data_IF_532614895394
#
_entry.id   IF_532614895394
#
_cell.length_a   1.000
_cell.length_b   1.000
_cell.length_c   1.000
_cell.angle_alpha   90.00
_cell.angle_beta   90.00
_cell.angle_gamma   90.00
#
_symmetry.space_group_name_H-M   'P 1'
#
loop_
_entity.id
_entity.type
_entity.pdbx_description
1 polymer ?
#
# COMPACT_ATOMS: atom_id res chain seq x y z
N UNK A 1 6.68 29.98 -21.40
CA UNK A 1 8.20 29.48 -21.17
C UNK A 1 8.50 28.91 -20.45
N UNK A 2 9.76 28.32 -20.40
CA UNK A 2 10.37 27.54 -19.20
C UNK A 2 11.43 28.61 -18.77
N UNK A 3 11.57 28.76 -17.51
CA UNK A 3 12.89 29.30 -16.87
C UNK A 3 14.18 27.95 -16.51
N UNK A 4 15.48 28.44 -16.80
CA UNK A 4 16.58 27.36 -16.09
C UNK A 4 16.14 27.23 -14.88
N UNK A 5 16.21 26.29 -14.16
CA UNK A 5 16.29 25.55 -12.46
C UNK A 5 16.62 24.64 -12.34
N UNK A 6 16.90 24.09 -10.91
CA UNK A 6 16.88 22.51 -10.52
C UNK A 6 15.67 22.44 -10.08
N UNK A 7 15.25 21.23 -10.50
CA UNK A 7 14.07 20.29 -10.54
C UNK A 7 14.53 19.29 -9.35
N UNK A 8 13.27 19.20 -8.52
CA UNK A 8 13.99 18.14 -7.34
C UNK A 8 12.85 17.26 -7.51
N UNK A 9 11.44 17.55 -7.63
CA UNK A 9 10.20 16.64 -7.94
C UNK A 9 9.45 16.88 -9.25
N UNK A 10 8.29 16.12 -9.76
CA UNK A 10 6.93 16.35 -10.60
C UNK A 10 6.03 16.33 -9.87
N UNK A 11 5.21 17.14 -9.83
CA UNK A 11 3.99 17.74 -9.10
C UNK A 11 2.70 17.28 -9.93
N UNK A 12 1.87 16.44 -9.30
CA UNK A 12 0.75 15.64 -10.50
C UNK A 12 -0.42 16.28 -9.81
N UNK A 13 -1.31 16.67 -10.57
CA UNK A 13 -2.93 17.15 -10.16
C UNK A 13 -3.56 16.50 -10.97
N UNK A 14 -4.74 16.71 -10.82
CA UNK A 14 -5.82 16.06 -11.43
C UNK A 14 -7.06 17.63 -11.91
N UNK A 15 -7.74 17.63 -12.61
CA UNK A 15 -9.13 18.23 -13.02
C UNK A 15 -9.90 17.47 -13.45
N UNK A 16 -11.13 16.94 -13.35
CA UNK A 16 -12.70 16.29 -13.27
C UNK A 16 -13.81 17.24 -13.28
N UNK A 17 -14.30 16.87 -14.40
CA UNK A 17 -16.09 16.98 -14.29
C UNK A 17 -16.83 16.99 -13.91
N UNK A 18 -17.68 16.80 -12.52
CA UNK A 18 -18.99 15.85 -12.04
C UNK A 18 -20.09 15.92 -12.65
N UNK A 19 -20.31 17.32 -13.57
CA UNK A 19 -21.55 17.59 -14.40
C UNK A 19 -21.52 18.59 -14.95
N UNK A 20 -23.08 18.80 -15.70
CA UNK A 20 -22.69 19.91 -17.03
C UNK A 20 -22.32 21.30 -16.32
N UNK A 21 -22.06 21.95 -15.38
CA UNK A 21 -22.12 23.23 -14.54
C UNK A 21 -20.65 22.65 -13.66
N UNK A 22 -20.34 21.60 -12.88
CA UNK A 22 -19.67 20.96 -11.67
C UNK A 22 -17.73 20.61 -12.06
N UNK A 23 -16.97 21.64 -11.78
CA UNK A 23 -15.84 21.08 -12.24
C UNK A 23 -14.97 21.21 -10.98
N UNK A 24 -13.81 20.61 -11.14
CA UNK A 24 -13.07 20.42 -9.38
C UNK A 24 -11.74 19.93 -10.13
N UNK A 25 -10.42 20.92 -9.35
CA UNK A 25 -9.23 20.90 -9.70
C UNK A 25 -8.56 20.82 -8.38
N UNK A 26 -7.81 20.40 -8.59
CA UNK A 26 -6.32 20.59 -7.68
C UNK A 26 -4.85 20.68 -8.06
N UNK A 27 -5.01 21.71 -9.08
CA UNK A 27 -4.07 22.56 -9.59
C UNK A 27 -3.51 23.43 -8.58
N UNK A 28 -2.04 23.41 -8.98
CA UNK A 28 -0.92 24.99 -8.23
C UNK A 28 -1.47 25.70 -8.57
N UNK A 29 -2.01 26.33 -7.15
CA UNK A 29 -2.33 28.19 -6.86
C UNK A 29 -4.22 27.94 -7.10
N UNK A 30 -4.71 26.79 -7.09
CA UNK A 30 -6.35 26.54 -6.65
C UNK A 30 -6.86 26.71 -5.19
N UNK A 31 -7.66 26.99 -4.67
CA UNK A 31 -8.14 26.75 -3.25
C UNK A 31 -7.83 25.92 -3.19
N UNK A 32 -7.66 25.01 -1.91
CA UNK A 32 -7.41 23.86 -1.02
C UNK A 32 -8.68 23.89 -0.29
N UNK A 33 -8.41 22.17 -1.33
CA UNK A 33 -9.40 20.76 -1.22
C UNK A 33 -9.23 19.60 -0.36
N UNK A 34 -9.93 18.89 -0.71
CA UNK A 34 -9.90 17.82 -0.12
C UNK A 34 -9.18 16.85 -0.21
N UNK A 35 -8.37 17.40 -1.89
CA UNK A 35 -7.79 16.37 -2.51
C UNK A 35 -6.24 17.12 -2.40
N UNK A 36 -4.94 16.48 -2.15
CA UNK A 36 -3.70 17.07 -1.98
C UNK A 36 -3.31 16.84 -3.33
N UNK A 37 -2.11 17.70 -4.13
CA UNK A 37 -1.44 17.01 -5.03
C UNK A 37 -0.30 15.67 -4.66
N UNK A 38 0.09 15.32 -5.81
CA UNK A 38 1.23 14.05 -5.96
C UNK A 38 2.36 14.69 -5.82
N UNK A 39 3.07 14.84 -5.32
CA UNK A 39 4.60 15.10 -5.25
C UNK A 39 6.07 13.67 -5.04
N UNK A 40 6.21 13.51 -6.85
CA UNK A 40 6.96 12.06 -6.93
C UNK A 40 8.49 13.10 -7.27
N UNK A 41 9.45 12.46 -6.18
CA UNK A 41 10.64 12.96 -5.98
C UNK A 41 11.53 12.58 -7.00
N UNK A 42 12.37 13.47 -7.58
CA UNK A 42 13.55 13.37 -8.28
C UNK A 42 14.74 12.26 -7.55
N UNK A 43 15.28 11.25 -8.02
CA UNK A 43 16.33 10.42 -7.38
C UNK A 43 17.47 11.24 -6.90
N UNK A 44 17.82 12.53 -8.12
CA UNK A 44 18.81 13.39 -7.14
C UNK A 44 18.23 14.80 -8.23
N UNK A 45 18.50 16.01 -8.01
CA UNK A 45 17.77 17.58 -8.39
C UNK A 45 18.64 17.60 -9.94
N UNK A 46 17.67 17.65 -10.79
CA UNK A 46 18.08 17.82 -12.29
C UNK A 46 17.88 19.26 -12.60
N UNK A 47 19.18 19.49 -12.77
CA UNK A 47 19.38 21.11 -13.83
C UNK A 47 18.61 21.32 -14.77
N UNK A 48 18.04 21.79 -15.07
CA UNK A 48 16.85 22.29 -16.57
C UNK A 48 17.43 23.25 -17.08
N UNK A 49 17.55 23.71 -18.23
CA UNK A 49 17.46 24.79 -18.99
C UNK A 49 16.60 24.78 -20.04
N UNK A 50 15.71 25.92 -20.67
CA UNK A 50 15.15 26.67 -21.44
C UNK A 50 15.09 25.86 -22.51
N UNK A 51 14.52 24.66 -23.32
CA UNK A 51 14.60 23.84 -24.41
C UNK A 51 14.70 22.53 -24.11
N UNK A 52 15.35 21.70 -23.03
CA UNK A 52 15.52 20.48 -22.53
C UNK A 52 14.13 20.27 -22.50
N UNK A 53 13.63 18.99 -22.74
CA UNK A 53 12.66 17.99 -23.04
C UNK A 53 12.65 17.30 -21.73
N UNK A 54 11.60 17.32 -20.64
CA UNK A 54 11.68 15.97 -19.89
C UNK A 54 10.16 15.28 -20.04
N UNK A 55 10.82 13.90 -20.49
CA UNK A 55 9.87 12.75 -20.82
C UNK A 55 9.79 12.00 -19.20
N UNK A 56 8.37 11.60 -18.84
CA UNK A 56 7.90 10.93 -17.69
C UNK A 56 7.35 9.35 -18.26
N UNK A 57 7.46 8.85 -17.67
CA UNK A 57 6.50 7.36 -17.59
C UNK A 57 6.24 7.13 -15.90
N UNK A 58 4.68 7.17 -16.19
CA UNK A 58 4.20 7.25 -14.52
C UNK A 58 3.26 6.30 -14.68
N UNK A 59 3.31 5.54 -14.00
CA UNK A 59 2.55 3.89 -13.93
C UNK A 59 1.93 3.73 -12.51
N UNK A 60 0.64 3.10 -11.94
CA UNK A 60 0.22 3.33 -10.73
C UNK A 60 -0.58 1.92 -11.23
N UNK A 61 0.08 0.79 -9.57
CA UNK A 61 -0.51 -0.37 -9.67
C UNK A 61 -1.84 -0.58 -8.31
N UNK A 62 -2.83 -1.28 -8.37
CA UNK A 62 -3.25 -0.99 -6.90
C UNK A 62 -2.88 -2.55 -6.40
N UNK A 63 -2.13 -2.63 -5.17
CA UNK A 63 -2.31 -3.79 -4.27
C UNK A 63 -2.30 -3.23 -2.79
N UNK A 64 -3.14 -4.65 -3.01
CA UNK A 64 -3.76 -4.78 -0.83
C UNK A 64 -4.87 -3.54 -0.50
N UNK A 65 -5.62 -2.82 -1.47
CA UNK A 65 -6.14 -1.72 -1.65
C UNK A 65 -5.62 -0.05 -1.84
N UNK A 66 -3.87 -0.67 -1.83
CA UNK A 66 -3.12 0.94 -1.99
C UNK A 66 -2.46 0.73 -3.57
N UNK A 67 -2.32 2.37 -3.86
CA UNK A 67 -1.73 2.38 -4.97
C UNK A 67 -0.15 2.56 -4.85
N UNK A 68 0.76 1.50 -5.48
CA UNK A 68 2.14 1.57 -5.23
C UNK A 68 2.28 2.06 -6.76
N UNK A 69 2.95 3.46 -7.05
CA UNK A 69 3.54 4.14 -8.28
C UNK A 69 5.26 4.33 -8.63
N UNK A 70 5.32 3.67 -10.25
CA UNK A 70 6.64 3.94 -10.54
C UNK A 70 6.59 5.12 -11.56
N UNK A 71 7.58 6.16 -11.41
CA UNK A 71 7.92 6.80 -12.73
C UNK A 71 9.40 6.58 -12.98
N UNK A 72 9.59 7.04 -14.41
CA UNK A 72 10.76 6.91 -14.78
C UNK A 72 10.88 8.40 -15.86
N UNK A 73 12.05 8.65 -15.13
CA UNK A 73 12.11 10.55 -15.70
C UNK A 73 13.67 10.56 -16.55
N UNK A 74 13.31 11.00 -18.08
CA UNK A 74 14.32 10.88 -18.96
C UNK A 74 14.59 12.68 -19.25
N UNK A 75 15.68 13.42 -18.89
CA UNK A 75 15.99 14.72 -19.76
C UNK A 75 17.07 14.60 -21.16
N UNK A 76 16.07 15.40 -21.96
CA UNK A 76 16.86 15.23 -23.42
C UNK A 76 17.52 16.87 -23.23
N UNK A 77 18.60 16.93 -23.55
CA UNK A 77 19.40 18.19 -23.82
C UNK A 77 19.02 19.00 -24.94
N UNK A 78 18.89 20.24 -24.87
CA UNK A 78 19.04 20.87 -26.44
C UNK A 78 20.00 21.17 -26.67
N UNK A 79 20.08 20.63 -27.68
CA UNK A 79 21.51 20.94 -28.20
C UNK A 79 22.49 20.02 -28.79
N UNK A 80 22.47 18.75 -28.10
CA UNK A 80 23.18 17.76 -27.38
C UNK A 80 22.70 16.76 -28.20
N UNK A 81 22.79 16.30 -29.04
CA UNK A 81 22.23 15.14 -29.68
C UNK A 81 23.91 13.71 -29.38
N UNK A 82 23.55 13.05 -28.24
CA UNK A 82 24.54 12.25 -27.61
C UNK A 82 25.39 12.74 -26.22
N UNK A 83 24.46 13.57 -25.51
CA UNK A 83 25.41 13.94 -23.91
C UNK A 83 24.63 13.14 -23.46
N UNK A 84 25.27 12.26 -22.36
CA UNK A 84 24.18 11.39 -21.09
C UNK A 84 23.49 12.16 -20.80
N UNK A 85 22.39 11.48 -21.00
CA UNK A 85 20.77 12.09 -20.94
C UNK A 85 20.66 11.11 -19.27
N UNK A 86 20.07 11.94 -18.51
CA UNK A 86 19.74 11.24 -17.03
C UNK A 86 18.88 10.23 -16.89
N UNK A 87 18.45 8.99 -16.80
CA UNK A 87 17.79 8.52 -16.95
C UNK A 87 17.50 8.04 -15.40
N UNK A 88 16.42 8.27 -14.70
CA UNK A 88 16.30 8.24 -12.97
C UNK A 88 14.86 7.36 -13.68
N UNK A 89 15.87 5.70 -12.88
CA UNK A 89 14.19 4.67 -12.25
C UNK A 89 14.04 5.17 -10.86
N UNK A 90 12.41 5.18 -10.71
CA UNK A 90 12.17 5.64 -9.30
C UNK A 90 10.35 4.99 -9.11
N UNK A 91 10.71 4.48 -8.25
CA UNK A 91 9.43 4.16 -7.56
C UNK A 91 8.85 4.64 -6.44
N UNK A 92 7.87 4.47 -5.61
CA UNK A 92 7.72 4.82 -4.33
C UNK A 92 8.04 3.95 -3.56
N UNK A 93 8.61 4.37 -2.54
CA UNK A 93 9.08 3.32 -1.34
C UNK A 93 7.90 3.24 -0.91
N UNK A 94 7.46 1.43 -0.67
CA UNK A 94 6.21 1.50 0.30
C UNK A 94 5.65 2.10 1.14
N UNK A 95 6.59 2.90 1.99
CA UNK A 95 6.89 3.73 2.69
C UNK A 95 6.26 5.16 3.14
N UNK A 96 6.40 5.56 1.37
CA UNK A 96 6.45 6.99 1.07
C UNK A 96 5.07 7.53 0.54
N UNK A 97 4.25 6.56 0.13
CA UNK A 97 3.08 6.94 -0.50
C UNK A 97 1.82 6.50 0.71
N UNK A 98 2.40 6.72 2.10
CA UNK A 98 1.44 6.82 2.87
C UNK A 98 1.11 8.24 3.16
N UNK A 99 0.43 9.55 2.22
CA UNK A 99 -0.49 10.20 3.11
C UNK A 99 -1.60 9.86 3.99
N UNK A 100 -1.33 8.69 4.99
CA UNK A 100 -2.23 8.09 5.41
C UNK A 100 -1.69 7.38 6.66
N UNK A 101 -0.35 7.63 7.33
CA UNK A 101 0.22 7.05 8.34
C UNK A 101 1.15 6.19 7.82
N UNK A 102 2.38 6.00 8.06
CA UNK A 102 3.60 4.74 7.70
C UNK A 102 2.82 3.47 8.31
N UNK A 103 3.22 2.35 6.99
CA UNK A 103 2.90 1.42 7.79
C UNK A 103 4.24 0.70 8.80
N UNK A 104 2.88 0.51 9.84
CA UNK A 104 3.89 -0.58 11.14
C UNK A 104 4.55 -1.58 10.83
N UNK A 105 4.76 -2.04 9.58
CA UNK A 105 5.61 -3.35 9.05
C UNK A 105 7.22 -2.35 8.55
N UNK A 106 8.10 -2.75 8.80
CA UNK A 106 9.40 -2.59 8.18
C UNK A 106 9.56 -3.98 8.08
N UNK A 107 11.02 -3.86 6.92
CA UNK A 107 10.91 -5.72 6.37
C UNK A 107 12.40 -6.29 7.24
N UNK A 108 12.88 -5.67 8.43
CA UNK A 108 13.44 -6.04 9.04
C UNK A 108 13.29 -6.30 10.61
N UNK A 109 11.97 -6.07 10.35
CA UNK A 109 10.42 -6.55 11.85
C UNK A 109 10.85 -8.20 12.03
N UNK A 110 11.02 -8.31 12.93
CA UNK A 110 10.95 -10.21 13.34
C UNK A 110 9.33 -9.42 14.73
N UNK A 111 7.88 -9.69 14.14
CA UNK A 111 6.96 -9.78 15.05
C UNK A 111 7.22 -10.96 15.75
N UNK A 112 6.46 -10.74 17.28
CA UNK A 112 6.42 -12.17 18.31
C UNK A 112 4.72 -12.05 18.37
N UNK A 113 4.57 -13.57 18.42
CA UNK A 113 2.55 -12.83 18.45
C UNK A 113 2.50 -12.73 19.96
N UNK A 114 1.36 -12.01 19.65
CA UNK A 114 0.55 -11.42 20.67
C UNK A 114 -0.13 -13.06 21.52
N UNK A 115 -0.62 -12.94 23.13
CA UNK A 115 -1.59 -14.09 23.43
C UNK A 115 -2.63 -14.48 22.49
N UNK A 116 -3.36 -13.60 21.92
CA UNK A 116 -4.15 -13.43 20.73
C UNK A 116 -3.55 -13.91 19.84
N UNK A 117 -2.72 -14.20 19.12
CA UNK A 117 -1.61 -14.54 17.65
C UNK A 117 -1.38 -15.73 17.90
N UNK A 118 -1.17 -16.46 19.39
CA UNK A 118 -0.95 -17.45 19.68
C UNK A 118 -2.09 -18.32 19.86
N UNK A 119 -2.95 -18.36 20.29
CA UNK A 119 -4.54 -19.00 20.61
C UNK A 119 -4.55 -18.95 19.04
N UNK A 120 -4.84 -17.47 18.24
CA UNK A 120 -5.01 -17.80 16.89
C UNK A 120 -4.37 -19.48 16.38
N UNK A 121 -2.89 -18.95 16.36
CA UNK A 121 -1.92 -20.07 15.53
C UNK A 121 -2.32 -21.16 16.43
N UNK A 122 -2.71 -21.22 17.15
CA UNK A 122 -3.29 -23.31 17.63
C UNK A 122 -4.22 -23.46 17.09
N UNK A 123 -5.44 -22.59 16.87
CA UNK A 123 -6.53 -23.17 15.97
C UNK A 123 -6.16 -23.47 15.15
N UNK A 124 -5.30 -22.48 14.07
CA UNK A 124 -5.49 -22.79 13.01
C UNK A 124 -4.41 -23.80 12.44
N UNK A 125 -3.10 -24.50 13.53
CA UNK A 125 -2.92 -25.38 13.31
C UNK A 125 -3.68 -26.87 13.48
N UNK A 126 -4.69 -27.02 14.04
CA UNK A 126 -5.36 -27.69 14.24
C UNK A 126 -6.67 -28.02 13.33
N UNK A 127 -6.44 -26.77 13.01
CA UNK A 127 -7.80 -26.64 11.68
C UNK A 127 -6.84 -27.36 10.36
N UNK A 128 -6.14 -27.40 10.07
CA UNK A 128 -4.70 -27.91 9.48
C UNK A 128 -4.75 -29.34 9.78
N UNK A 129 -4.93 -29.82 10.65
CA UNK A 129 -4.96 -31.33 10.98
C UNK A 129 -6.18 -31.69 10.80
N UNK A 130 -7.15 -31.29 10.25
CA UNK A 130 -8.45 -31.88 10.64
C UNK A 130 -9.11 -31.89 11.73
N UNK A 131 -8.56 -31.53 12.79
CA UNK A 131 -9.02 -31.78 14.17
C UNK A 131 -10.92 -30.98 14.46
N UNK A 132 -11.89 -31.86 14.44
CA UNK A 132 -13.44 -30.97 15.02
C UNK A 132 -13.17 -29.60 15.47
N UNK A 133 -13.81 -28.68 15.37
CA UNK A 133 -13.95 -27.29 16.30
C UNK A 133 -14.23 -27.70 17.33
N UNK A 134 -15.08 -28.52 18.15
CA UNK A 134 -15.30 -29.14 19.20
C UNK A 134 -13.81 -30.14 20.00
N UNK A 135 -13.14 -30.30 19.32
CA UNK A 135 -11.69 -30.84 19.82
C UNK A 135 -10.49 -29.52 20.39
N UNK A 136 -10.65 -28.47 19.03
CA UNK A 136 -10.02 -27.79 19.13
C UNK A 136 -10.70 -26.74 20.25
N UNK A 137 -11.56 -26.32 20.20
CA UNK A 137 -12.49 -25.53 22.06
C UNK A 137 -12.09 -25.56 22.83
N UNK A 138 -12.53 -27.79 23.25
CA UNK A 138 -11.05 -28.34 24.41
C UNK A 138 -9.80 -27.84 24.36
N UNK A 139 -9.17 -27.83 23.36
CA UNK A 139 -8.14 -27.85 23.63
C UNK A 139 -7.09 -26.42 23.71
N UNK A 140 -8.36 -25.39 23.43
CA UNK A 140 -8.01 -24.13 23.56
C UNK A 140 -8.19 -23.27 24.72
N UNK A 141 -9.23 -23.63 25.60
CA UNK A 141 -9.55 -23.83 26.79
C UNK A 141 -8.58 -24.30 28.12
N UNK A 142 -8.08 -25.98 27.54
CA UNK A 142 -7.56 -25.66 28.54
C UNK A 142 -6.21 -25.52 28.88
N UNK A 143 -5.62 -24.58 27.04
CA UNK A 143 -4.42 -24.28 27.38
C UNK A 143 -4.53 -22.66 27.74
N UNK A 144 -5.89 -22.14 27.58
CA UNK A 144 -5.50 -20.73 28.08
C UNK A 144 -6.73 -20.80 28.96
N UNK A 145 -6.89 -21.18 29.99
CA UNK A 145 -8.15 -21.02 30.65
C UNK A 145 -8.60 -19.78 31.20
N UNK A 146 -7.11 -18.70 31.39
CA UNK A 146 -7.22 -17.20 31.49
C UNK A 146 -8.46 -16.21 30.69
N UNK A 147 -7.81 -17.20 29.43
CA UNK A 147 -8.84 -16.32 28.04
C UNK A 147 -10.03 -16.86 28.16
N UNK A 148 -10.54 -17.71 28.39
CA UNK A 148 -11.87 -18.47 28.13
C UNK A 148 -12.12 -19.49 29.47
N UNK A 149 -13.18 -18.49 30.14
CA UNK A 149 -13.41 -19.32 31.65
C UNK A 149 -14.13 -20.28 31.05
N UNK A 150 -15.09 -20.64 29.91
CA UNK A 150 -15.77 -21.63 29.84
C UNK A 150 -15.55 -22.44 28.42
N UNK A 151 -15.68 -23.82 28.21
CA UNK A 151 -15.19 -24.35 26.87
C UNK A 151 -16.39 -23.80 25.61
N UNK A 152 -17.66 -23.34 25.95
CA UNK A 152 -18.33 -22.91 25.07
C UNK A 152 -18.26 -21.22 24.56
N UNK A 153 -17.08 -20.47 25.73
CA UNK A 153 -16.85 -18.97 24.95
C UNK A 153 -15.26 -19.48 24.38
N UNK A 154 -14.65 -20.86 24.42
CA UNK A 154 -13.45 -21.05 23.46
C UNK A 154 -14.39 -21.69 22.11
N UNK A 155 -15.73 -22.36 21.52
CA UNK A 155 -16.21 -23.00 20.74
C UNK A 155 -17.02 -21.83 19.95
N UNK A 156 -17.09 -20.57 21.06
CA UNK A 156 -17.69 -19.39 19.92
C UNK A 156 -16.66 -18.84 19.33
N UNK A 157 -15.82 -18.47 19.56
CA UNK A 157 -13.86 -17.66 19.55
C UNK A 157 -12.97 -18.71 18.12
N UNK A 158 -13.11 -19.88 18.55
CA UNK A 158 -12.89 -21.45 17.27
C UNK A 158 -13.97 -21.12 15.92
N UNK A 159 -15.05 -20.93 16.42
CA UNK A 159 -16.31 -20.90 15.42
C UNK A 159 -15.83 -19.57 14.51
N UNK A 160 -15.84 -18.01 15.08
CA UNK A 160 -15.37 -16.99 14.40
C UNK A 160 -14.51 -17.02 13.69
N UNK A 161 -12.78 -18.15 14.18
CA UNK A 161 -11.49 -17.95 13.42
C UNK A 161 -11.67 -19.09 12.04
N UNK A 162 -12.63 -20.11 12.75
CA UNK A 162 -13.29 -20.75 11.39
C UNK A 162 -13.68 -20.20 10.17
N UNK A 163 -14.81 -19.49 10.63
CA UNK A 163 -15.67 -18.83 9.41
C UNK A 163 -14.47 -18.08 8.69
N UNK A 164 -13.67 -17.38 9.76
CA UNK A 164 -12.42 -16.10 9.12
C UNK A 164 -11.48 -16.77 7.47
N UNK A 165 -11.34 -17.83 8.52
CA UNK A 165 -10.22 -18.71 7.49
C UNK A 165 -9.84 -19.82 7.01
N UNK A 166 -11.84 -20.51 6.83
CA UNK A 166 -11.98 -21.88 6.28
C UNK A 166 -11.90 -21.57 4.60
N UNK A 167 -12.17 -22.34 3.27
CA UNK A 167 -12.60 -22.20 2.38
C UNK A 167 -13.72 -22.58 2.42
N UNK A 168 -14.72 -22.37 1.78
CA UNK A 168 -16.03 -22.47 1.42
C UNK A 168 -15.48 -24.46 1.07
N UNK A 169 -16.55 -25.12 0.99
CA UNK A 169 -16.22 -26.49 0.67
C UNK A 169 -16.44 -26.02 -1.16
N UNK A 170 -15.77 -26.25 -1.65
CA UNK A 170 -15.56 -26.11 -3.31
C UNK A 170 -16.98 -27.50 -3.65
N UNK A 171 -18.10 -26.88 -4.20
CA UNK A 171 -19.60 -27.16 -4.33
C UNK A 171 -18.80 -28.34 -5.18
N UNK A 172 -19.27 -29.96 -4.54
CA UNK A 172 -18.88 -31.24 -5.38
C UNK A 172 -19.87 -31.46 -6.53
N UNK A 173 -19.79 -30.92 -7.59
CA UNK A 173 -20.28 -31.20 -8.97
C UNK A 173 -20.04 -32.84 -9.15
#
# INVERSE_FOLDING_TARGET
MGRAGISHALSVWFDTTLGEAVAFSNAPGQPELIYSQALFPLAEPVSLAPGDTVSVALEARLIGGDYAWRWNTRVLRHGEAGAANPDLEQSTDPAAALSGGAPRWDIGRAPALTETGEVDRLILTLMDDATPLGDIARQAQRRYPTRFSTWRDALTYVGEVSDQYSREPADRG
#
